data_IF_395335042399
#
_entry.id   IF_395335042399
#
_cell.length_a   1.000
_cell.length_b   1.000
_cell.length_c   1.000
_cell.angle_alpha   90.00
_cell.angle_beta   90.00
_cell.angle_gamma   90.00
#
_symmetry.space_group_name_H-M   'P 1'
#
loop_
_entity.id
_entity.type
_entity.pdbx_description
1 polymer ?
#
# COMPACT_ATOMS: atom_id res chain seq x y z
N UNK A 1 13.22 -6.30 1.45
CA UNK A 1 12.02 -5.32 0.99
C UNK A 1 11.90 -4.25 0.49
N UNK A 2 12.74 -2.76 1.02
CA UNK A 2 12.65 -1.69 0.50
C UNK A 2 13.73 -1.41 -1.13
N UNK A 3 14.64 -2.41 -1.34
CA UNK A 3 15.40 -2.41 -3.21
C UNK A 3 14.23 -3.38 -3.94
N UNK A 4 13.59 -4.37 -3.38
CA UNK A 4 12.54 -5.17 -4.30
C UNK A 4 11.23 -3.84 -4.53
N UNK A 5 11.05 -2.78 -3.63
CA UNK A 5 9.96 -1.90 -3.64
C UNK A 5 10.28 -0.54 -4.79
N UNK A 6 11.92 -0.44 -4.86
CA UNK A 6 12.28 1.00 -5.79
C UNK A 6 12.55 0.43 -6.88
N UNK A 7 13.04 -0.70 -7.05
CA UNK A 7 12.96 -1.49 -8.35
C UNK A 7 11.68 -2.31 -8.97
N UNK A 8 10.79 -2.17 -8.28
CA UNK A 8 9.55 -1.92 -8.90
C UNK A 8 8.92 -0.60 -9.16
N UNK A 9 9.11 0.47 -8.48
CA UNK A 9 8.81 2.16 -8.81
C UNK A 9 9.97 2.35 -9.91
N UNK A 10 10.92 2.09 -10.47
CA UNK A 10 11.91 2.35 -11.70
C UNK A 10 11.34 1.52 -12.81
N UNK A 11 10.52 0.49 -12.84
CA UNK A 11 10.21 -0.22 -13.44
C UNK A 11 11.24 -1.34 -13.74
N UNK A 12 12.45 -1.86 -12.62
CA UNK A 12 13.66 -2.77 -12.91
C UNK A 12 13.18 -4.10 -12.38
N UNK A 13 12.33 -4.96 -13.52
CA UNK A 13 12.52 -6.62 -13.00
C UNK A 13 13.27 -6.99 -12.79
N UNK A 14 14.40 -6.98 -13.18
CA UNK A 14 15.63 -7.60 -12.91
C UNK A 14 16.00 -7.55 -11.18
N UNK A 15 16.33 -5.97 -11.26
CA UNK A 15 16.43 -5.62 -9.95
C UNK A 15 15.83 -5.84 -9.12
N UNK A 16 13.99 -6.00 -9.54
CA UNK A 16 13.04 -6.54 -8.60
C UNK A 16 13.35 -7.99 -7.93
N UNK A 17 13.45 -9.10 -8.98
CA UNK A 17 13.92 -10.44 -9.00
C UNK A 17 14.97 -10.82 -8.54
N UNK A 18 16.00 -10.51 -8.77
CA UNK A 18 17.13 -10.07 -7.88
C UNK A 18 17.16 -10.03 -6.29
N UNK A 19 16.39 -8.86 -6.02
CA UNK A 19 16.26 -8.45 -4.81
C UNK A 19 14.98 -9.75 -3.88
N UNK A 20 14.45 -9.97 -4.69
CA UNK A 20 13.27 -11.42 -4.07
C UNK A 20 14.32 -12.22 -4.06
N UNK A 21 15.39 -13.00 -5.15
CA UNK A 21 16.25 -14.09 -4.37
C UNK A 21 17.37 -14.07 -3.73
N UNK A 22 17.72 -13.30 -3.44
CA UNK A 22 18.54 -12.71 -2.25
C UNK A 22 17.46 -12.85 -0.85
N UNK A 23 16.42 -12.36 -0.84
CA UNK A 23 15.47 -12.60 0.57
C UNK A 23 15.25 -13.90 0.80
N UNK A 24 15.18 -15.02 -0.34
CA UNK A 24 14.51 -16.05 -0.01
C UNK A 24 16.05 -17.41 0.12
N UNK A 25 17.30 -16.42 0.42
CA UNK A 25 18.23 -16.98 0.53
C UNK A 25 18.08 -16.83 2.55
N UNK A 26 17.78 -16.17 2.76
CA UNK A 26 17.27 -16.06 4.20
C UNK A 26 16.22 -16.21 4.46
N UNK A 27 15.33 -16.47 4.10
CA UNK A 27 14.04 -16.56 4.50
C UNK A 27 13.63 -17.99 3.89
N UNK A 28 12.30 -18.69 5.00
CA UNK A 28 12.00 -19.73 4.32
C UNK A 28 11.20 -19.93 2.85
N UNK A 29 11.32 -20.74 2.25
CA UNK A 29 10.73 -20.96 0.68
C UNK A 29 8.99 -20.57 0.90
N UNK A 30 8.08 -20.78 1.78
CA UNK A 30 6.98 -20.57 2.31
C UNK A 30 7.09 -19.23 3.00
N UNK A 31 7.75 -18.45 3.17
CA UNK A 31 7.23 -17.31 4.08
C UNK A 31 6.39 -16.12 3.19
N UNK A 32 5.27 -16.01 4.07
CA UNK A 32 4.49 -14.75 3.57
C UNK A 32 4.67 -13.78 2.81
N UNK A 33 6.07 -13.12 3.58
CA UNK A 33 6.88 -11.64 2.71
C UNK A 33 6.93 -12.14 1.26
N UNK A 34 7.61 -13.49 1.19
CA UNK A 34 7.94 -13.53 -0.80
C UNK A 34 6.79 -13.93 -1.38
N UNK A 35 5.67 -14.24 -0.60
CA UNK A 35 4.47 -14.26 -1.34
C UNK A 35 4.08 -12.87 -1.51
N UNK A 36 3.88 -11.95 -0.92
CA UNK A 36 3.81 -10.49 -0.71
C UNK A 36 4.26 -10.33 -2.18
N UNK A 37 5.54 -10.29 -1.70
CA UNK A 37 6.31 -9.12 -2.50
C UNK A 37 6.14 -9.84 -4.08
N UNK A 38 5.74 -10.83 -4.64
CA UNK A 38 5.49 -12.10 -5.93
C UNK A 38 4.05 -11.59 -5.97
N UNK A 39 3.14 -11.31 -5.63
CA UNK A 39 1.56 -10.95 -5.42
C UNK A 39 1.74 -9.45 -5.99
N UNK A 40 2.70 -8.63 -5.32
CA UNK A 40 2.87 -7.20 -4.89
C UNK A 40 3.35 -6.94 -6.97
N UNK A 41 4.46 -7.77 -7.53
CA UNK A 41 5.40 -8.10 -8.59
C UNK A 41 4.32 -8.32 -9.87
N UNK A 42 3.25 -8.95 -9.49
CA UNK A 42 2.42 -9.76 -10.64
C UNK A 42 1.19 -8.75 -10.89
N UNK A 43 0.57 -7.58 -9.75
CA UNK A 43 0.10 -6.65 -9.68
C UNK A 43 0.59 -5.31 -10.74
N UNK A 44 1.82 -5.47 -10.35
CA UNK A 44 2.23 -3.95 -11.37
C UNK A 44 2.24 -4.17 -12.80
N UNK A 45 3.07 -5.68 -12.72
CA UNK A 45 3.29 -6.05 -14.54
C UNK A 45 1.45 -6.05 -14.98
N UNK A 46 0.72 -6.62 -14.35
CA UNK A 46 -0.48 -6.77 -14.87
C UNK A 46 -1.35 -5.29 -15.69
N UNK A 47 -1.55 -5.51 -17.39
CA UNK A 47 -1.47 -4.64 -18.34
C UNK A 47 -2.87 -4.65 -19.09
N UNK A 48 -3.43 -6.07 -18.62
CA UNK A 48 -4.48 -6.72 -19.58
C UNK A 48 -5.70 -7.02 -18.40
N UNK A 49 -6.67 -6.42 -18.37
CA UNK A 49 -7.65 -7.05 -17.39
C UNK A 49 -7.86 -8.41 -17.17
N UNK A 50 -7.89 -9.39 -18.02
CA UNK A 50 -7.24 -10.85 -17.50
C UNK A 50 -6.56 -10.90 -16.52
N UNK A 51 -5.20 -10.46 -16.48
CA UNK A 51 -3.75 -10.65 -15.30
C UNK A 51 -4.47 -9.44 -14.00
N UNK A 52 -4.94 -8.34 -14.66
CA UNK A 52 -5.41 -7.42 -13.21
C UNK A 52 -6.09 -8.41 -12.35
N UNK A 53 -7.47 -8.89 -12.95
CA UNK A 53 -8.17 -9.59 -12.52
C UNK A 53 -7.97 -10.90 -11.64
N UNK A 54 -6.95 -11.47 -12.40
CA UNK A 54 -6.21 -13.04 -11.94
C UNK A 54 -5.69 -12.54 -10.56
N UNK A 55 -4.49 -10.97 -10.64
CA UNK A 55 -3.38 -10.47 -9.72
C UNK A 55 -4.74 -9.70 -8.86
N UNK A 56 -5.33 -9.45 -8.80
CA UNK A 56 -6.89 -9.13 -7.81
C UNK A 56 -7.50 -9.67 -6.92
N UNK A 57 -7.65 -11.12 -7.71
CA UNK A 57 -8.19 -12.18 -6.39
C UNK A 57 -6.65 -12.93 -5.40
N UNK A 58 -6.09 -13.05 -6.06
CA UNK A 58 -5.11 -13.76 -5.77
C UNK A 58 -4.15 -12.81 -4.49
N UNK A 59 -4.46 -11.47 -4.24
CA UNK A 59 -4.30 -10.37 -3.57
C UNK A 59 -5.20 -10.85 -2.53
N UNK A 60 -6.46 -10.79 -2.77
CA UNK A 60 -8.08 -10.78 -2.19
C UNK A 60 -7.46 -12.20 -1.04
N UNK A 61 -7.82 -13.20 -1.56
CA UNK A 61 -7.75 -14.38 -0.80
C UNK A 61 -5.67 -14.34 -0.07
N UNK A 62 -4.90 -13.80 -0.76
CA UNK A 62 -3.88 -13.92 0.45
C UNK A 62 -4.05 -12.67 1.73
N UNK A 63 -4.83 -11.58 1.37
CA UNK A 63 -5.19 -11.00 2.56
C UNK A 63 -6.33 -11.28 3.32
N UNK A 64 -7.02 -12.42 3.30
CA UNK A 64 -7.92 -13.00 3.52
C UNK A 64 -7.36 -13.90 4.82
N UNK A 65 -5.93 -14.46 4.77
CA UNK A 65 -5.65 -15.20 5.05
C UNK A 65 -4.15 -14.75 5.92
N UNK A 66 -3.94 -13.81 5.92
CA UNK A 66 -2.59 -12.95 6.37
C UNK A 66 -2.84 -12.36 7.78
N UNK A 67 -1.73 -13.24 8.62
CA UNK A 67 -1.90 -12.37 10.27
C UNK A 67 -1.25 -10.68 10.33
N UNK A 68 -0.61 -10.67 9.63
CA UNK A 68 0.63 -8.81 9.84
C UNK A 68 -0.31 -7.78 9.17
N UNK A 69 -0.82 -7.20 10.14
CA UNK A 69 -1.70 -6.27 9.69
C UNK A 69 -0.56 -5.43 8.48
N UNK A 70 0.17 -5.21 8.32
CA UNK A 70 1.05 -4.03 7.71
C UNK A 70 1.30 -4.23 6.67
N UNK A 71 1.14 -5.91 6.15
CA UNK A 71 1.96 -6.71 5.26
C UNK A 71 0.27 -6.32 4.30
N UNK A 72 -1.14 -6.45 5.26
CA UNK A 72 -2.48 -6.37 4.48
C UNK A 72 -2.32 -5.21 3.73
N UNK A 73 -2.13 -4.05 4.64
CA UNK A 73 -2.73 -2.70 4.38
C UNK A 73 -1.30 -2.46 3.49
N UNK A 74 -0.49 -2.73 3.22
CA UNK A 74 0.73 -2.39 2.30
C UNK A 74 0.22 -2.90 0.66
N UNK A 75 -0.50 -4.14 0.56
CA UNK A 75 -1.38 -5.08 -0.22
C UNK A 75 -2.09 -3.64 -0.94
N UNK A 76 -3.33 -3.66 0.28
CA UNK A 76 -4.49 -2.93 -0.10
C UNK A 76 -4.31 -2.11 -0.90
N UNK A 77 -3.23 -1.11 -0.23
CA UNK A 77 -2.91 0.54 -0.83
C UNK A 77 -2.15 0.42 -2.23
N UNK A 78 -1.06 -0.86 -2.54
CA UNK A 78 -0.96 -1.53 -3.77
C UNK A 78 -1.78 -1.86 -4.88
N UNK A 79 -3.08 -2.27 -4.59
CA UNK A 79 -4.67 -2.13 -5.60
C UNK A 79 -4.67 -1.10 -5.42
N UNK A 80 -5.22 -0.07 -4.47
CA UNK A 80 -5.52 1.37 -4.59
C UNK A 80 -5.06 2.01 -5.40
N UNK A 81 -3.53 2.27 -5.66
CA UNK A 81 -3.10 2.46 -6.62
C UNK A 81 -3.17 1.68 -7.93
N UNK A 82 -3.02 0.83 -8.35
CA UNK A 82 -3.36 -0.09 -9.14
C UNK A 82 -4.49 0.69 -10.10
N UNK A 83 -5.29 0.73 -9.26
CA UNK A 83 -6.66 0.66 -9.80
C UNK A 83 -7.64 2.06 -9.39
N UNK A 84 -6.45 3.33 -9.36
CA UNK A 84 -6.75 4.52 -9.22
C UNK A 84 -8.10 5.29 -10.36
N UNK A 85 -9.15 5.54 -9.29
CA UNK A 85 -10.34 5.78 -10.43
C UNK A 85 -11.39 4.53 -10.52
N UNK A 86 -10.97 3.68 -10.20
CA UNK A 86 -12.21 2.40 -10.32
C UNK A 86 -11.61 1.22 -9.25
N UNK A 87 -12.22 1.59 -8.39
CA UNK A 87 -11.56 0.62 -7.19
C UNK A 87 -12.40 -0.22 -7.29
N UNK A 88 -12.13 -1.47 -6.73
CA UNK A 88 -12.98 -2.37 -6.13
C UNK A 88 -13.45 -2.69 -5.24
N UNK A 89 -14.81 -2.52 -4.85
CA UNK A 89 -15.56 -2.51 -3.78
C UNK A 89 -15.11 -3.33 -2.78
N UNK A 90 -14.37 -4.50 -2.59
CA UNK A 90 -14.21 -5.26 -1.31
C UNK A 90 -12.60 -4.78 -0.84
N UNK A 91 -11.71 -3.54 -1.80
CA UNK A 91 -10.74 -3.22 -1.42
C UNK A 91 -11.15 -1.37 -0.61
N UNK A 92 -12.54 -1.05 -0.77
CA UNK A 92 -12.62 0.22 -0.01
C UNK A 92 -13.66 -0.82 0.97
N UNK A 93 -14.06 -1.67 1.27
CA UNK A 93 -14.67 -1.87 2.37
C UNK A 93 -13.20 -2.30 3.76
N UNK A 94 -12.32 -3.39 2.80
CA UNK A 94 -11.20 -3.83 3.31
C UNK A 94 -10.60 -2.16 4.64
N UNK A 95 -10.41 -1.45 3.84
CA UNK A 95 -9.55 0.06 3.79
C UNK A 95 -10.63 0.60 4.93
N UNK A 96 -11.80 0.74 4.78
CA UNK A 96 -12.86 1.22 5.53
C UNK A 96 -12.52 0.52 7.07
N UNK A 97 -12.36 -0.56 7.43
CA UNK A 97 -12.15 -1.36 8.40
C UNK A 97 -11.37 -1.48 8.74
N UNK A 98 -10.05 -0.49 8.59
CA UNK A 98 -9.00 -0.45 9.11
C UNK A 98 -9.29 0.54 10.29
N UNK A 99 -10.34 1.62 9.63
CA UNK A 99 -10.82 2.62 10.90
C UNK A 99 -11.53 2.30 11.91
N UNK A 100 -11.63 1.13 12.07
CA UNK A 100 -12.80 0.34 13.15
C UNK A 100 -11.74 -0.31 14.01
N UNK A 101 -10.48 -1.20 13.36
CA UNK A 101 -9.92 -1.59 14.32
C UNK A 101 -8.25 -0.86 14.51
N UNK A 102 -8.01 0.09 15.52
CA UNK A 102 -7.16 1.14 15.13
C UNK A 102 -5.60 0.10 15.39
N UNK A 103 -5.07 0.82 14.31
CA UNK A 103 -3.57 0.29 14.79
C UNK A 103 -2.59 1.07 15.35
N UNK A 104 -1.68 -0.04 15.92
CA UNK A 104 -0.94 0.86 17.03
C UNK A 104 -0.04 1.76 16.81
N UNK A 105 0.66 2.68 17.37
CA UNK A 105 0.95 3.87 16.84
C UNK A 105 2.58 3.66 17.55
N UNK A 106 3.24 2.94 18.69
CA UNK A 106 4.60 3.09 19.13
C UNK A 106 5.56 2.65 17.89
N UNK A 107 5.25 1.56 16.95
CA UNK A 107 6.49 1.74 15.74
C UNK A 107 6.47 2.92 15.28
N UNK A 108 7.72 3.30 14.10
CA UNK A 108 7.37 3.89 13.05
C UNK A 108 7.21 3.21 11.75
N UNK A 109 7.03 2.52 11.20
CA UNK A 109 6.51 1.32 10.46
C UNK A 109 4.96 1.49 10.06
N UNK A 110 4.51 1.74 12.14
CA UNK A 110 2.99 1.92 11.81
C UNK A 110 2.38 2.86 11.81
N UNK A 111 3.20 4.01 12.05
CA UNK A 111 3.26 5.60 12.53
C UNK A 111 2.61 5.87 10.68
N UNK A 112 4.05 5.70 9.86
CA UNK A 112 3.95 5.90 8.53
C UNK A 112 2.57 5.47 7.82
N UNK A 113 2.08 3.81 8.17
CA UNK A 113 1.27 3.51 7.44
C UNK A 113 -0.35 3.68 7.45
N UNK A 114 -0.07 4.27 8.77
CA UNK A 114 -1.54 4.67 9.64
C UNK A 114 -1.67 6.49 8.62
N UNK A 115 -0.82 6.98 8.98
CA UNK A 115 -0.27 8.34 7.77
C UNK A 115 -1.01 7.93 6.25
N UNK A 116 -0.91 7.05 5.73
CA UNK A 116 -0.93 6.55 4.71
C UNK A 116 -2.57 6.22 4.41
N UNK A 117 -2.79 5.13 5.35
CA UNK A 117 -4.96 5.08 5.53
C UNK A 117 -5.51 6.48 5.70
N UNK A 118 -4.55 7.22 5.69
CA UNK A 118 -5.94 8.59 5.96
C UNK A 118 -5.77 9.44 4.63
N UNK A 119 -4.53 9.27 4.12
CA UNK A 119 -4.20 9.68 2.55
C UNK A 119 -5.75 9.05 2.07
N UNK A 120 -5.37 7.95 1.71
CA UNK A 120 -6.36 6.90 0.76
C UNK A 120 -7.90 6.78 1.37
N UNK A 121 -8.20 7.37 2.74
CA UNK A 121 -9.32 7.45 2.93
C UNK A 121 -10.06 8.96 2.11
N UNK A 122 -9.55 9.83 2.12
CA UNK A 122 -9.28 11.32 1.76
C UNK A 122 -9.61 11.03 -0.03
N UNK A 123 -8.83 9.75 -0.71
CA UNK A 123 -8.83 9.39 -1.87
C UNK A 123 -10.22 8.64 -2.18
N UNK A 124 -10.62 7.80 -1.77
CA UNK A 124 -12.08 7.12 -1.50
C UNK A 124 -13.16 7.81 -1.12
N UNK A 125 -13.26 8.66 -0.34
CA UNK A 125 -14.11 9.76 0.13
C UNK A 125 -13.72 10.84 -0.30
N UNK A 126 -14.38 11.64 -1.45
CA UNK A 126 -13.79 13.00 -1.77
C UNK A 126 -14.74 13.78 -0.96
N UNK A 127 -15.59 13.64 0.10
CA UNK A 127 -16.60 15.11 0.74
C UNK A 127 -15.49 14.80 1.63
N UNK A 128 -14.79 13.89 2.36
CA UNK A 128 -13.83 14.53 3.63
C UNK A 128 -12.76 14.35 3.24
N UNK A 129 -12.50 14.48 2.13
CA UNK A 129 -10.80 14.30 1.23
C UNK A 129 -9.83 15.63 2.12
N UNK A 130 -10.45 16.92 2.26
CA UNK A 130 -9.44 17.88 3.04
C UNK A 130 -9.00 17.69 4.84
N UNK A 131 -10.17 17.00 5.31
CA UNK A 131 -10.45 16.76 6.96
C UNK A 131 -9.35 15.29 6.69
N UNK A 132 -9.62 14.67 6.06
CA UNK A 132 -8.39 13.37 5.99
C UNK A 132 -7.23 13.62 5.31
N UNK A 133 -6.67 14.23 4.88
CA UNK A 133 -5.03 14.70 4.05
C UNK A 133 -4.97 15.90 4.88
N UNK A 134 -6.01 16.43 5.83
CA UNK A 134 -5.09 17.12 7.06
C UNK A 134 -4.52 16.17 8.15
N UNK A 135 -5.37 15.12 8.30
CA UNK A 135 -4.53 14.41 9.43
C UNK A 135 -3.93 13.12 8.94
N UNK A 136 -3.33 12.90 7.49
CA UNK A 136 -2.52 12.53 6.62
C UNK A 136 -1.20 13.20 6.95
N UNK A 137 -1.34 14.63 6.61
CA UNK A 137 -0.16 15.78 6.50
C UNK A 137 0.45 15.48 8.15
N UNK A 138 -0.67 15.78 8.95
CA UNK A 138 -0.12 15.79 10.70
C UNK A 138 0.63 14.14 10.76
N UNK A 139 0.07 13.33 10.93
CA UNK A 139 0.44 12.15 10.89
C UNK A 139 1.91 11.89 10.19
N UNK A 140 1.97 11.94 9.00
CA UNK A 140 3.60 12.26 8.29
C UNK A 140 4.47 12.79 9.02
N UNK A 141 4.18 14.11 9.55
CA UNK A 141 5.16 14.69 10.63
C UNK A 141 5.51 13.88 11.43
N UNK A 142 4.16 13.58 12.03
CA UNK A 142 4.30 12.74 13.42
C UNK A 142 5.33 11.61 13.22
N UNK A 143 5.08 10.98 11.87
CA UNK A 143 6.01 9.81 11.71
C UNK A 143 7.31 9.81 10.75
N UNK A 144 7.64 11.58 11.16
CA UNK A 144 8.91 12.00 10.27
C UNK A 144 9.28 11.73 9.38
N UNK A 145 8.20 11.71 8.94
CA UNK A 145 7.92 11.73 7.36
C UNK A 145 7.91 13.40 6.53
N UNK A 146 8.92 14.10 6.98
CA UNK A 146 8.33 15.41 6.61
C UNK A 146 8.16 15.64 5.06
N UNK A 147 9.03 15.27 3.98
CA UNK A 147 8.61 15.39 2.83
C UNK A 147 7.15 15.00 2.10
N UNK A 148 6.44 13.72 2.71
CA UNK A 148 5.92 13.39 1.80
C UNK A 148 4.50 14.28 2.50
N UNK A 149 4.73 14.68 4.31
CA UNK A 149 3.68 16.00 4.56
C UNK A 149 3.70 17.16 3.42
N UNK A 150 4.89 17.37 3.27
CA UNK A 150 5.24 18.44 1.91
C UNK A 150 4.68 18.87 1.34
N UNK A 151 4.60 17.22 0.05
CA UNK A 151 4.04 17.22 -0.94
C UNK A 151 2.49 17.12 -0.88
N UNK A 152 2.05 16.35 -0.20
CA UNK A 152 0.77 15.89 0.31
C UNK A 152 -0.21 17.66 0.42
N UNK A 153 0.63 18.48 1.25
CA UNK A 153 0.27 19.68 1.19
C UNK A 153 0.26 20.60 0.12
N UNK A 154 1.05 20.54 -0.65
CA UNK A 154 0.92 21.35 -1.97
C UNK A 154 0.30 20.78 -3.14
N UNK A 155 -0.07 19.19 -3.16
CA UNK A 155 -1.37 18.54 -3.68
C UNK A 155 -2.35 19.01 -3.07
N UNK A 156 -2.78 19.14 -1.95
CA UNK A 156 -4.22 19.93 -1.41
C UNK A 156 -4.30 20.88 -1.74
N UNK A 157 -3.36 21.83 -1.70
CA UNK A 157 -3.46 23.33 -2.19
C UNK A 157 -3.55 23.42 -3.55
N UNK A 158 -3.49 22.63 -4.15
CA UNK A 158 -3.40 23.00 -5.90
C UNK A 158 -4.99 22.30 -6.07
N UNK A 159 -5.85 21.71 -5.01
CA UNK A 159 -6.90 21.03 -5.37
C UNK A 159 -8.10 22.02 -4.93
N UNK A 160 -7.76 22.66 -3.71
CA UNK A 160 -8.51 23.87 -3.84
C UNK A 160 -8.69 24.66 -4.58
#
# INVERSE_FOLDING_TARGET
>A
LLKHAIALQISDLSLASQSRSELEIIMSEDDETLVALDLRTRLTISNTSELLDSSLESIRLFIDNCPDPLKKISLIHAVLEKTRGNHPVWVQELHDDLFNNPLRDDLAAYRRINAQCWYWRGVLDSNLRLSCWQESIHRFRSAECTLAANELLDELTRSL
#
